data_IF_570019626962
#
_entry.id   IF_570019626962
#
_cell.length_a   1.000
_cell.length_b   1.000
_cell.length_c   1.000
_cell.angle_alpha   90.00
_cell.angle_beta   90.00
_cell.angle_gamma   90.00
#
_symmetry.space_group_name_H-M   'P 1'
#
loop_
_entity.id
_entity.type
_entity.pdbx_description
1 polymer ?
#
# COMPACT_ATOMS: atom_id res chain seq x y z
N UNK A 1 26.39 -41.82 -9.42
CA UNK A 1 26.98 -40.50 -8.71
C UNK A 1 25.89 -39.41 -8.77
N UNK A 2 25.41 -39.14 -7.99
CA UNK A 2 24.20 -37.97 -7.38
C UNK A 2 24.99 -36.86 -7.32
N UNK A 3 24.56 -36.06 -8.73
CA UNK A 3 25.11 -34.94 -8.81
C UNK A 3 24.30 -33.82 -7.31
N UNK A 4 25.56 -33.48 -6.81
CA UNK A 4 25.31 -32.65 -5.87
C UNK A 4 24.54 -31.28 -6.16
N UNK A 5 23.48 -30.47 -5.43
CA UNK A 5 22.47 -30.03 -6.19
C UNK A 5 23.07 -28.45 -6.01
N UNK A 6 24.08 -28.70 -5.06
CA UNK A 6 25.09 -26.97 -4.87
C UNK A 6 25.22 -26.20 -6.32
N UNK A 7 24.06 -25.34 -6.40
CA UNK A 7 25.24 -24.47 -7.31
C UNK A 7 25.87 -23.87 -6.90
N UNK A 8 26.84 -24.03 -6.30
CA UNK A 8 28.33 -23.28 -6.01
C UNK A 8 28.72 -21.97 -6.67
N UNK A 9 28.56 -20.94 -5.68
CA UNK A 9 29.13 -19.59 -6.49
C UNK A 9 28.22 -18.43 -6.82
N UNK A 10 26.93 -18.65 -6.46
CA UNK A 10 25.60 -17.67 -7.01
C UNK A 10 25.48 -16.47 -6.09
N UNK A 11 25.73 -15.48 -6.69
CA UNK A 11 25.52 -13.96 -5.65
C UNK A 11 24.10 -13.76 -5.37
N UNK A 12 23.13 -13.68 -3.91
CA UNK A 12 22.04 -13.58 -3.60
C UNK A 12 21.15 -12.39 -4.84
N UNK A 13 22.06 -11.97 -5.29
CA UNK A 13 21.28 -11.06 -6.58
C UNK A 13 21.06 -11.67 -7.52
N UNK A 14 22.00 -12.59 -8.50
CA UNK A 14 21.59 -13.19 -9.18
C UNK A 14 20.89 -14.48 -9.29
N UNK A 15 20.27 -14.87 -8.31
CA UNK A 15 19.58 -15.92 -7.56
C UNK A 15 18.12 -15.51 -7.65
N UNK A 16 17.95 -13.98 -7.11
CA UNK A 16 16.63 -13.53 -6.82
C UNK A 16 16.35 -13.05 -8.66
N UNK A 17 17.64 -12.55 -9.46
CA UNK A 17 17.16 -12.36 -10.41
C UNK A 17 16.86 -13.68 -11.21
N UNK A 18 17.37 -14.68 -11.17
CA UNK A 18 17.07 -15.98 -12.32
C UNK A 18 15.66 -16.36 -11.62
N UNK A 19 15.05 -16.49 -10.35
CA UNK A 19 14.25 -16.89 -10.10
C UNK A 19 12.73 -15.62 -10.31
N UNK A 20 13.17 -14.36 -10.61
CA UNK A 20 12.22 -13.38 -10.86
C UNK A 20 12.09 -13.71 -12.52
N UNK A 21 13.15 -13.52 -13.58
CA UNK A 21 13.38 -14.26 -14.71
C UNK A 21 12.29 -15.53 -14.58
N UNK A 22 12.51 -16.16 -14.25
CA UNK A 22 11.93 -17.67 -15.10
C UNK A 22 9.93 -18.06 -14.20
N UNK A 23 9.53 -17.01 -13.02
CA UNK A 23 8.50 -17.15 -12.73
C UNK A 23 8.05 -15.97 -12.75
N UNK A 24 8.74 -14.68 -12.76
CA UNK A 24 7.65 -13.45 -12.62
C UNK A 24 6.80 -13.33 -13.72
N UNK A 25 7.02 -13.68 -14.70
CA UNK A 25 5.55 -13.32 -15.56
C UNK A 25 4.33 -14.36 -15.77
N UNK A 26 4.55 -15.41 -14.42
CA UNK A 26 3.29 -15.96 -14.37
C UNK A 26 2.67 -15.88 -13.14
N UNK A 27 3.76 -15.37 -12.33
CA UNK A 27 3.18 -15.01 -11.07
C UNK A 27 3.03 -13.29 -11.12
N UNK A 28 1.81 -12.60 -11.45
CA UNK A 28 1.55 -10.95 -11.92
C UNK A 28 0.71 -10.58 -11.00
N UNK A 29 0.87 -9.94 -10.63
CA UNK A 29 -0.06 -8.93 -9.69
C UNK A 29 -1.60 -8.94 -10.30
N UNK A 30 -2.52 -9.43 -9.61
CA UNK A 30 -4.17 -8.88 -9.70
C UNK A 30 -4.50 -8.28 -8.39
N UNK A 31 -5.57 -7.74 -9.35
CA UNK A 31 -6.81 -6.72 -8.52
C UNK A 31 -7.47 -7.20 -8.21
N UNK A 32 -8.26 -6.28 -7.21
CA UNK A 32 -9.67 -6.95 -6.58
C UNK A 32 -10.39 -4.94 -5.82
N UNK A 33 -11.75 -5.18 -6.07
CA UNK A 33 -12.00 -4.14 -5.81
C UNK A 33 -12.31 -3.67 -3.78
N UNK A 34 -12.09 -2.97 -3.37
CA UNK A 34 -12.55 -2.47 -1.95
C UNK A 34 -12.90 -1.00 -2.10
N UNK A 35 -13.71 -0.90 -0.92
CA UNK A 35 -14.18 0.75 -0.20
C UNK A 35 -13.27 1.14 0.38
N UNK A 36 -13.20 2.68 -0.81
CA UNK A 36 -12.11 3.42 -0.11
C UNK A 36 -11.82 3.53 1.13
N UNK A 37 -13.09 3.21 2.23
CA UNK A 37 -12.65 3.45 3.47
C UNK A 37 -11.34 2.60 4.49
N UNK A 38 -11.35 0.92 3.16
CA UNK A 38 -10.57 0.23 3.76
C UNK A 38 -9.68 -0.03 3.17
N UNK A 39 -9.05 0.93 2.53
CA UNK A 39 -7.85 1.25 1.22
C UNK A 39 -6.63 1.71 1.85
N UNK A 40 -6.49 2.20 3.22
CA UNK A 40 -5.49 2.57 4.04
C UNK A 40 -4.20 1.53 3.53
N UNK A 41 -3.34 1.73 3.38
CA UNK A 41 -1.94 1.43 3.28
C UNK A 41 -2.17 0.21 1.69
N UNK A 42 -3.43 0.21 1.49
CA UNK A 42 -3.22 -1.00 -0.04
C UNK A 42 -2.37 -0.09 -1.28
N UNK A 43 -2.18 -0.28 -2.05
CA UNK A 43 -1.62 -0.15 -3.48
C UNK A 43 -2.48 0.05 -4.48
N UNK A 44 -2.35 0.73 -5.27
CA UNK A 44 -3.50 0.86 -6.65
C UNK A 44 -3.27 0.23 -7.82
N UNK A 45 -4.52 -0.53 -8.09
CA UNK A 45 -4.07 -1.38 -9.26
C UNK A 45 -4.01 -0.92 -10.82
N UNK A 46 -4.54 0.52 -10.65
CA UNK A 46 -5.19 0.98 -11.77
C UNK A 46 -4.83 2.72 -11.49
N UNK A 47 -5.06 3.24 -12.63
CA UNK A 47 -4.70 5.06 -12.62
C UNK A 47 -6.63 5.16 -12.14
N UNK A 48 -6.81 5.82 -10.98
CA UNK A 48 -7.93 6.44 -11.06
C UNK A 48 -8.31 8.07 -11.04
N UNK A 49 -9.20 8.88 -12.02
CA UNK A 49 -9.75 9.74 -12.35
C UNK A 49 -10.64 10.34 -11.18
N UNK A 50 -10.88 11.43 -10.96
CA UNK A 50 -11.89 12.23 -10.73
C UNK A 50 -12.95 11.95 -11.11
N UNK A 51 -14.45 11.51 -10.53
CA UNK A 51 -15.44 11.35 -11.00
C UNK A 51 -16.68 12.56 -10.82
N UNK A 52 -15.88 13.56 -9.96
CA UNK A 52 -16.50 14.62 -9.96
C UNK A 52 -15.81 15.92 -9.60
N UNK A 53 -15.77 17.12 -9.63
CA UNK A 53 -15.16 18.20 -9.46
C UNK A 53 -15.19 18.65 -7.93
N UNK A 54 -14.37 18.84 -7.33
CA UNK A 54 -14.12 19.84 -5.42
C UNK A 54 -13.85 20.37 -6.23
N UNK A 55 -14.42 21.52 -4.87
CA UNK A 55 -15.83 21.60 -4.95
C UNK A 55 -16.84 21.56 -6.02
N UNK A 56 -17.72 21.13 -6.25
CA UNK A 56 -18.62 20.43 -7.34
C UNK A 56 -19.72 21.80 -7.39
N UNK A 57 -19.26 23.02 -6.78
CA UNK A 57 -20.48 24.60 -6.81
C UNK A 57 -19.54 25.74 -6.38
N UNK A 58 -19.61 26.88 -6.85
CA UNK A 58 -19.23 27.93 -6.84
C UNK A 58 -19.41 28.20 -5.35
N UNK A 59 -18.32 28.28 -4.29
CA UNK A 59 -18.34 28.79 -2.97
C UNK A 59 -17.92 29.58 -2.41
N UNK A 60 -18.80 30.40 -1.02
CA UNK A 60 -17.65 31.44 -0.14
C UNK A 60 -16.06 30.74 0.55
N UNK A 61 -15.25 31.24 0.37
CA UNK A 61 -13.91 31.19 0.74
C UNK A 61 -14.15 31.92 2.23
N UNK A 62 -15.04 32.86 2.67
CA UNK A 62 -15.15 33.55 3.93
C UNK A 62 -16.16 33.67 4.40
N UNK A 63 -16.37 34.09 5.65
CA UNK A 63 -18.08 34.31 6.15
C UNK A 63 -18.13 35.78 5.84
N UNK A 64 -19.05 35.82 5.18
CA UNK A 64 -19.33 37.85 4.56
C UNK A 64 -20.70 37.84 3.90
N UNK A 65 -20.63 38.16 2.79
CA UNK A 65 -21.65 39.20 2.12
C UNK A 65 -21.60 38.87 0.19
N UNK A 66 -22.03 37.68 -0.07
CA UNK A 66 -21.99 37.60 -1.48
C UNK A 66 -22.94 38.32 -2.33
N UNK A 67 -22.09 39.23 -3.36
CA UNK A 67 -22.63 40.36 -4.10
C UNK A 67 -22.08 40.22 -5.96
N UNK A 68 -22.52 40.96 -6.37
CA UNK A 68 -21.88 41.29 -7.71
C UNK A 68 -21.25 42.43 -7.78
N UNK A 69 -19.95 41.80 -8.25
CA UNK A 69 -18.96 42.49 -8.27
C UNK A 69 -19.30 43.85 -9.07
N UNK A 70 -20.05 44.16 -10.21
CA UNK A 70 -20.16 45.24 -10.74
C UNK A 70 -21.35 46.15 -9.97
N UNK A 71 -22.24 45.94 -9.06
CA UNK A 71 -23.06 46.54 -7.99
C UNK A 71 -21.95 47.25 -6.63
N UNK A 72 -20.79 46.62 -6.47
CA UNK A 72 -20.04 47.34 -5.86
C UNK A 72 -18.85 49.16 -6.61
N UNK A 73 -19.50 48.79 -7.73
CA UNK A 73 -18.03 49.95 -8.33
C UNK A 73 -18.86 51.07 -8.13
N UNK A 74 -17.48 52.11 -7.84
CA UNK A 74 -17.79 53.93 -7.95
C UNK A 74 -17.49 53.50 -5.98
N UNK A 75 -17.69 52.37 -5.10
CA UNK A 75 -17.94 52.44 -3.74
C UNK A 75 -16.01 53.35 -3.16
N UNK A 76 -15.83 54.48 -2.96
CA UNK A 76 -14.67 54.19 -2.12
C UNK A 76 -15.18 55.29 -0.51
N UNK A 77 -13.67 55.34 0.15
CA UNK A 77 -13.53 56.37 0.94
C UNK A 77 -14.29 57.34 1.63
N UNK A 78 -14.52 58.07 0.30
CA UNK A 78 -14.95 59.67 0.17
C UNK A 78 -16.29 59.21 0.10
N UNK A 79 -16.57 58.35 -0.87
CA UNK A 79 -18.08 57.63 -1.38
C UNK A 79 -18.57 56.74 -1.11
N UNK A 80 -18.28 55.86 0.21
CA UNK A 80 -19.17 54.75 0.52
C UNK A 80 -20.58 54.84 -0.28
N UNK A 81 -20.68 52.78 -0.08
CA UNK A 81 -21.97 52.81 -1.15
C UNK A 81 -22.88 51.29 -0.28
N UNK A 82 -23.94 51.85 -0.56
CA UNK A 82 -24.70 50.48 0.12
C UNK A 82 -25.20 49.91 -0.88
N UNK A 83 -25.77 48.39 -0.07
CA UNK A 83 -25.58 47.51 -1.01
C UNK A 83 -26.78 46.85 -0.15
N UNK A 84 -27.91 46.83 -0.75
CA UNK A 84 -29.22 46.11 -0.33
C UNK A 84 -30.13 44.56 -0.33
N UNK A 85 -30.31 44.64 1.04
CA UNK A 85 -30.30 43.20 0.85
C UNK A 85 -30.81 42.54 -0.20
N UNK A 86 -30.94 40.70 -0.15
CA UNK A 86 -31.79 40.32 -1.00
C UNK A 86 -31.60 40.69 -2.24
N UNK A 87 -31.48 41.65 -2.59
CA UNK A 87 -30.92 41.84 -4.23
C UNK A 87 -29.73 42.44 -4.62
N UNK A 88 -28.91 42.74 -3.61
CA UNK A 88 -26.78 43.13 -4.05
C UNK A 88 -26.21 42.60 -2.58
N UNK A 89 -26.76 42.17 -1.44
CA UNK A 89 -25.94 41.51 -0.75
C UNK A 89 -27.12 40.06 0.13
N UNK A 90 -25.98 39.33 -0.24
CA UNK A 90 -26.58 37.99 0.69
C UNK A 90 -25.53 37.70 1.94
N UNK A 91 -26.34 37.33 2.98
CA UNK A 91 -25.04 36.82 4.23
C UNK A 91 -25.03 35.38 3.72
N UNK A 92 -23.35 34.75 3.29
CA UNK A 92 -22.92 33.68 3.59
C UNK A 92 -22.18 33.49 4.66
N UNK A 93 -21.77 31.52 4.84
CA UNK A 93 -20.69 31.57 5.53
C UNK A 93 -19.55 30.82 4.75
N UNK A 94 -18.49 30.85 5.05
CA UNK A 94 -17.59 29.72 4.48
C UNK A 94 -18.13 28.11 3.90
N UNK A 95 -18.08 28.02 3.40
CA UNK A 95 -18.43 26.87 1.83
C UNK A 95 -20.10 26.85 1.60
N UNK A 96 -20.34 28.21 2.11
CA UNK A 96 -21.96 27.80 1.16
C UNK A 96 -21.97 28.10 -0.05
N UNK A 97 -22.97 27.71 -1.09
CA UNK A 97 -22.97 27.56 -2.29
C UNK A 97 -23.25 29.42 -2.19
N UNK A 98 -22.47 29.61 -3.55
CA UNK A 98 -22.46 31.03 -4.08
C UNK A 98 -23.97 31.47 -4.64
N UNK A 99 -24.69 32.07 -4.35
CA UNK A 99 -26.27 32.54 -4.65
C UNK A 99 -25.73 32.91 -6.34
N UNK A 100 -26.85 32.56 -6.89
CA UNK A 100 -27.61 32.81 -7.90
C UNK A 100 -27.34 34.27 -9.09
N UNK A 101 -25.98 34.42 -9.87
CA UNK A 101 -26.72 35.54 -10.08
C UNK A 101 -25.11 36.72 -9.26
N UNK A 102 -24.82 36.29 -8.16
CA UNK A 102 -23.39 36.62 -6.98
C UNK A 102 -22.12 36.31 -7.90
N UNK A 103 -21.30 37.14 -8.08
CA UNK A 103 -19.69 36.66 -8.60
C UNK A 103 -18.59 37.37 -7.63
N UNK A 104 -18.50 37.21 -6.00
CA UNK A 104 -17.47 37.97 -5.28
C UNK A 104 -18.52 37.42 -4.21
N UNK A 105 -17.65 38.04 -3.08
CA UNK A 105 -17.64 37.95 -1.17
C UNK A 105 -17.36 39.50 -0.80
N UNK A 106 -17.65 39.86 -0.25
CA UNK A 106 -17.63 41.05 0.92
C UNK A 106 -16.96 40.16 1.96
N UNK A 107 -16.23 40.14 2.74
CA UNK A 107 -15.63 39.74 4.11
C UNK A 107 -16.33 40.77 5.10
N UNK A 108 -16.93 39.87 6.18
CA UNK A 108 -17.44 40.36 7.05
C UNK A 108 -16.80 42.16 7.80
N UNK A 109 -15.50 41.74 8.12
CA UNK A 109 -14.46 42.82 8.54
C UNK A 109 -14.63 44.25 7.41
N UNK A 110 -14.61 43.50 6.20
CA UNK A 110 -14.31 44.85 5.00
C UNK A 110 -15.91 45.79 4.67
N UNK A 111 -16.61 44.95 5.72
CA UNK A 111 -17.85 46.11 5.53
C UNK A 111 -18.09 47.22 6.96
N UNK A 112 -18.27 48.52 6.31
CA UNK A 112 -18.23 49.56 7.44
C UNK A 112 -19.79 49.50 8.37
N UNK A 113 -20.72 49.47 7.95
CA UNK A 113 -21.57 49.25 8.99
C UNK A 113 -23.06 48.09 8.01
N UNK A 114 -23.34 47.70 9.28
CA UNK A 114 -24.48 47.04 8.95
C UNK A 114 -25.83 47.02 8.97
N UNK A 115 -27.19 47.78 8.66
CA UNK A 115 -28.50 47.95 9.27
C UNK A 115 -29.33 47.28 8.60
N UNK A 116 -30.74 47.68 8.66
CA UNK A 116 -32.30 46.78 8.31
C UNK A 116 -32.12 47.23 6.93
N UNK A 117 -31.34 48.37 6.07
CA UNK A 117 -31.11 48.47 4.59
C UNK A 117 -30.20 47.49 3.89
N UNK A 118 -29.10 47.50 4.91
CA UNK A 118 -28.10 46.75 3.75
C UNK A 118 -27.09 46.75 4.31
N UNK A 119 -25.81 46.45 3.32
CA UNK A 119 -24.29 46.88 4.11
C UNK A 119 -24.00 48.51 3.56
N UNK A 120 -23.26 48.71 3.97
CA UNK A 120 -22.47 49.99 3.64
C UNK A 120 -20.69 49.45 2.92
N UNK A 121 -20.00 49.41 2.12
CA UNK A 121 -19.12 49.28 1.92
C UNK A 121 -18.38 50.64 1.49
N UNK A 122 -16.95 50.47 1.34
CA UNK A 122 -15.55 51.83 1.08
C UNK A 122 -14.95 51.05 0.14
N UNK A 123 -14.57 49.99 -0.50
CA UNK A 123 -14.08 49.88 -1.52
C UNK A 123 -14.68 48.97 -2.55
N UNK A 124 -14.80 48.78 -3.86
CA UNK A 124 -15.31 47.88 -4.59
C UNK A 124 -14.32 46.32 -4.22
N UNK A 125 -15.21 45.25 -4.94
CA UNK A 125 -14.47 43.84 -5.40
C UNK A 125 -14.74 43.80 -6.22
N UNK A 126 -13.39 42.59 -7.03
CA UNK A 126 -13.36 42.50 -7.76
C UNK A 126 -14.29 40.96 -8.66
N UNK A 127 -14.31 40.99 -9.47
CA UNK A 127 -15.09 39.52 -9.69
C UNK A 127 -14.75 38.35 -9.18
N UNK A 128 -15.47 37.01 -8.66
CA UNK A 128 -14.30 36.05 -8.15
C UNK A 128 -13.46 36.33 -6.53
N UNK A 129 -13.80 37.59 -6.37
CA UNK A 129 -12.71 37.83 -4.92
C UNK A 129 -13.79 36.73 -3.91
N UNK A 130 -12.75 36.15 -3.19
CA UNK A 130 -13.12 35.33 -2.26
C UNK A 130 -14.18 34.09 -2.39
N UNK A 131 -14.14 33.14 -4.11
CA UNK A 131 -14.66 32.67 -4.55
C UNK A 131 -14.14 31.48 -4.40
N UNK A 132 -14.35 29.89 -4.00
CA UNK A 132 -13.87 29.04 -4.21
C UNK A 132 -14.39 28.72 -5.51
N UNK A 133 -13.86 28.44 -6.60
CA UNK A 133 -14.31 28.15 -7.90
C UNK A 133 -14.25 26.70 -8.12
N UNK A 134 -15.72 26.14 -8.99
CA UNK A 134 -15.18 24.62 -9.46
C UNK A 134 -14.18 23.86 -9.48
N UNK A 135 -13.77 22.44 -9.10
CA UNK A 135 -12.71 21.97 -9.43
C UNK A 135 -11.34 23.04 -9.14
N UNK A 136 -11.82 23.79 -7.80
CA UNK A 136 -10.24 23.98 -7.47
C UNK A 136 -9.20 23.26 -6.75
N UNK A 137 -10.14 22.03 -6.14
CA UNK A 137 -9.21 21.15 -5.34
C UNK A 137 -8.49 19.89 -6.41
N UNK A 138 -9.76 19.95 -7.09
CA UNK A 138 -9.49 18.99 -9.04
C UNK A 138 -10.61 18.94 -9.76
N UNK A 139 -10.71 18.63 -11.00
CA UNK A 139 -11.29 18.63 -11.76
C UNK A 139 -11.95 17.18 -12.11
N UNK A 140 -13.31 17.13 -12.33
CA UNK A 140 -13.30 15.73 -13.28
C UNK A 140 -12.64 15.26 -14.14
N UNK A 141 -12.20 13.79 -14.16
CA UNK A 141 -11.33 13.59 -15.46
C UNK A 141 -10.21 13.48 -14.89
N UNK A 142 -9.42 14.13 -14.15
CA UNK A 142 -7.97 14.72 -13.47
C UNK A 142 -7.52 13.06 -13.02
N UNK A 143 -6.45 13.09 -13.22
CA UNK A 143 -5.24 11.51 -12.50
C UNK A 143 -5.20 12.30 -11.17
N UNK A 144 -5.91 11.62 -10.13
CA UNK A 144 -5.82 11.67 -8.38
C UNK A 144 -4.71 10.70 -8.47
N UNK A 145 -4.63 9.66 -8.44
CA UNK A 145 -3.58 8.31 -8.20
C UNK A 145 -3.18 7.57 -9.00
N UNK A 146 -1.95 7.28 -9.26
CA UNK A 146 -1.18 6.08 -10.38
C UNK A 146 -1.60 4.92 -10.18
N UNK A 147 -0.98 4.19 -11.05
CA UNK A 147 -1.11 2.50 -10.63
C UNK A 147 0.55 2.53 -9.40
N UNK A 148 0.11 1.87 -9.01
CA UNK A 148 1.25 1.41 -7.57
C UNK A 148 1.33 2.13 -6.26
N UNK A 149 0.88 3.36 -6.35
CA UNK A 149 0.49 4.30 -5.35
C UNK A 149 -0.02 3.53 -4.12
N UNK A 150 0.88 3.66 -3.02
CA UNK A 150 0.47 3.17 -2.17
C UNK A 150 -0.32 4.24 -1.39
N UNK A 151 -2.02 3.90 -0.95
CA UNK A 151 -2.58 4.92 -0.22
C UNK A 151 -2.72 5.10 1.20
N UNK A 152 -2.71 6.42 0.84
CA UNK A 152 -2.37 7.52 2.45
C UNK A 152 -3.60 7.91 2.81
N UNK A 153 -3.91 8.40 4.29
CA UNK A 153 -4.79 8.82 4.61
C UNK A 153 -5.50 10.22 3.67
N UNK A 154 -5.15 11.16 3.50
CA UNK A 154 -5.24 12.06 2.72
C UNK A 154 -5.57 11.59 1.28
N UNK A 155 -5.39 10.35 0.76
CA UNK A 155 -5.38 10.00 -0.81
C UNK A 155 -7.13 9.83 -0.54
N UNK A 156 -7.36 9.12 0.69
CA UNK A 156 -8.82 8.44 0.76
C UNK A 156 -9.91 9.69 1.26
N UNK A 157 -9.50 10.82 1.53
CA UNK A 157 -10.08 11.87 1.85
C UNK A 157 -10.37 12.37 0.23
N UNK A 158 -9.31 12.42 -0.60
CA UNK A 158 -9.59 12.97 -1.63
C UNK A 158 -10.10 12.25 -2.89
N UNK A 159 -10.45 10.81 -2.62
CA UNK A 159 -10.91 9.92 -3.49
C UNK A 159 -12.39 9.91 -3.12
N UNK A 160 -12.58 10.19 -2.10
CA UNK A 160 -14.45 10.54 -1.41
C UNK A 160 -15.04 11.49 -1.83
N UNK A 161 -13.66 12.71 -2.18
CA UNK A 161 -14.44 13.78 -2.31
C UNK A 161 -14.65 13.66 -3.94
N UNK A 162 -13.88 13.29 -4.74
CA UNK A 162 -13.70 13.04 -5.88
C UNK A 162 -15.15 12.11 -6.46
N UNK A 163 -15.89 12.04 -5.64
CA UNK A 163 -16.92 10.77 -5.60
C UNK A 163 -16.76 9.22 -5.78
N UNK A 164 -15.20 9.07 -5.80
CA UNK A 164 -15.44 7.69 -5.61
C UNK A 164 -14.93 6.86 -4.26
N UNK A 165 -15.93 5.67 -4.42
CA UNK A 165 -16.70 4.72 -3.06
C UNK A 165 -15.93 3.33 -2.87
N UNK A 166 -15.34 2.82 -4.25
CA UNK A 166 -14.59 1.70 -4.14
C UNK A 166 -13.36 1.88 -5.62
N UNK A 167 -12.09 1.49 -5.06
CA UNK A 167 -11.17 1.38 -6.12
C UNK A 167 -10.77 -0.08 -6.62
N UNK A 168 -9.75 0.05 -7.80
CA UNK A 168 -9.20 -1.26 -7.61
C UNK A 168 -7.67 -0.91 -6.97
N UNK A 169 -7.66 -1.80 -6.19
CA UNK A 169 -5.86 -2.35 -5.11
C UNK A 169 -5.09 -3.64 -5.84
N UNK A 170 -4.42 -3.74 -5.49
CA UNK A 170 -3.80 -4.83 -5.72
C UNK A 170 -4.26 -6.41 -4.71
N UNK A 171 -4.49 -6.94 -5.13
CA UNK A 171 -4.19 -8.67 -3.85
C UNK A 171 -3.28 -8.52 -3.15
N UNK A 172 -4.00 -8.56 -1.85
CA UNK A 172 -2.39 -8.79 -1.13
C UNK A 172 -2.16 -10.82 -1.41
N UNK A 173 -0.79 -10.50 -1.42
CA UNK A 173 -0.20 -11.52 -1.84
C UNK A 173 -0.39 -12.61 -0.71
N UNK A 174 -0.66 -13.92 -0.64
CA UNK A 174 -0.98 -14.91 -0.07
C UNK A 174 0.38 -15.76 0.60
N UNK A 175 0.90 -15.49 2.17
CA UNK A 175 2.51 -16.29 2.05
C UNK A 175 2.28 -17.14 2.96
N UNK A 176 2.11 -18.45 2.53
CA UNK A 176 2.26 -19.76 3.98
C UNK A 176 3.67 -20.03 4.51
N UNK A 177 3.76 -19.83 5.53
CA UNK A 177 4.60 -20.07 6.49
C UNK A 177 4.89 -21.13 7.56
N UNK A 178 5.47 -22.18 7.00
CA UNK A 178 5.75 -23.85 7.54
C UNK A 178 7.29 -23.80 8.23
N UNK A 179 6.52 -24.08 9.73
CA UNK A 179 8.08 -24.03 10.47
C UNK A 179 7.99 -25.50 10.66
N UNK A 180 9.31 -26.20 10.54
CA UNK A 180 9.78 -27.57 10.40
C UNK A 180 11.29 -27.69 11.45
N UNK A 181 10.92 -29.09 11.91
CA UNK A 181 11.97 -29.28 13.16
C UNK A 181 11.29 -29.86 14.38
N UNK A 182 11.49 -31.55 14.71
CA UNK A 182 11.63 -32.38 15.56
C UNK A 182 11.33 -31.22 17.14
N UNK A 183 12.67 -30.62 17.04
CA UNK A 183 13.10 -29.65 18.02
C UNK A 183 11.99 -28.75 18.22
N UNK A 184 11.57 -27.91 17.59
CA UNK A 184 10.43 -26.63 17.55
C UNK A 184 8.84 -27.01 17.75
N UNK A 185 8.85 -25.96 19.18
CA UNK A 185 7.27 -26.50 20.01
C UNK A 185 6.94 -25.07 19.95
N UNK A 186 5.16 -24.67 20.05
CA UNK A 186 4.03 -23.82 19.81
C UNK A 186 5.03 -23.03 21.20
N UNK A 187 4.47 -21.57 21.27
CA UNK A 187 4.82 -20.71 22.06
C UNK A 187 4.21 -20.87 23.20
N UNK A 188 4.19 -20.83 24.33
CA UNK A 188 3.77 -21.17 25.35
C UNK A 188 4.10 -22.15 25.99
N UNK A 189 4.81 -23.46 25.46
CA UNK A 189 4.82 -24.82 26.08
C UNK A 189 6.15 -24.91 27.04
N UNK A 190 5.92 -25.44 27.81
CA UNK A 190 7.37 -25.57 28.95
C UNK A 190 8.33 -26.60 27.75
N UNK A 191 9.55 -25.98 27.84
CA UNK A 191 10.07 -26.57 27.17
C UNK A 191 11.37 -27.55 28.01
N UNK A 192 11.51 -28.82 27.00
CA UNK A 192 12.62 -29.55 27.62
C UNK A 192 14.04 -29.23 26.71
N UNK A 193 15.06 -29.83 27.32
CA UNK A 193 16.69 -29.59 27.19
C UNK A 193 16.84 -29.91 25.71
N UNK A 194 17.09 -28.77 24.59
CA UNK A 194 17.10 -29.13 23.36
C UNK A 194 15.89 -28.61 22.34
N UNK A 195 15.08 -28.43 23.10
CA UNK A 195 13.93 -27.68 22.55
C UNK A 195 13.50 -26.07 22.10
N UNK A 196 13.18 -25.78 21.44
CA UNK A 196 13.10 -24.22 21.29
C UNK A 196 11.59 -23.94 20.98
N UNK A 197 11.48 -22.72 20.79
CA UNK A 197 10.41 -22.24 20.61
C UNK A 197 9.91 -21.28 19.36
N UNK A 198 8.86 -21.62 17.98
CA UNK A 198 8.89 -21.34 17.26
C UNK A 198 8.49 -19.84 17.27
N UNK A 199 9.98 -18.80 17.25
CA UNK A 199 9.76 -17.39 16.79
C UNK A 199 9.87 -17.01 15.65
N UNK A 200 10.65 -17.73 14.64
CA UNK A 200 10.99 -17.28 13.73
C UNK A 200 9.24 -17.18 12.68
N UNK A 201 8.91 -18.08 12.94
CA UNK A 201 7.50 -18.08 11.81
C UNK A 201 6.56 -16.55 12.28
N UNK A 202 6.46 -15.86 13.34
CA UNK A 202 5.84 -15.05 13.95
C UNK A 202 6.76 -13.97 13.15
N UNK A 203 7.75 -13.69 13.18
CA UNK A 203 8.55 -12.33 13.00
C UNK A 203 8.32 -12.49 11.15
N UNK A 204 8.64 -13.77 10.52
CA UNK A 204 8.19 -13.87 9.09
C UNK A 204 6.57 -13.50 8.69
N UNK A 205 5.74 -13.28 9.67
CA UNK A 205 3.97 -13.75 9.39
C UNK A 205 4.01 -11.86 9.40
N UNK A 206 4.75 -11.52 10.35
CA UNK A 206 4.78 -9.75 10.77
C UNK A 206 5.20 -9.25 9.54
N UNK A 207 6.66 -9.48 9.10
CA UNK A 207 7.36 -8.98 8.01
C UNK A 207 6.63 -9.30 6.57
N UNK A 208 6.02 -10.16 6.46
CA UNK A 208 5.02 -10.34 5.41
C UNK A 208 3.95 -9.19 5.30
N UNK A 209 3.24 -9.15 6.75
CA UNK A 209 1.76 -8.14 7.01
C UNK A 209 2.77 -6.48 6.32
N UNK A 210 3.90 -6.23 7.26
CA UNK A 210 4.63 -5.20 7.35
C UNK A 210 4.69 -4.11 5.78
N UNK A 211 4.82 -5.65 4.43
CA UNK A 211 5.56 -5.47 2.92
C UNK A 211 3.87 -5.60 2.49
N UNK A 212 2.82 -5.65 3.03
CA UNK A 212 1.63 -5.51 2.59
C UNK A 212 1.09 -6.75 2.01
N UNK A 213 1.29 -8.10 2.24
CA UNK A 213 1.26 -9.50 2.37
C UNK A 213 -0.06 -9.91 2.87
N UNK A 214 -0.38 -10.93 3.05
CA UNK A 214 -1.48 -11.85 4.17
C UNK A 214 -0.57 -13.14 4.03
N UNK A 215 -0.07 -13.02 5.77
CA UNK A 215 0.31 -14.30 6.29
C UNK A 215 -0.45 -15.48 6.60
N UNK A 216 0.09 -16.44 6.70
CA UNK A 216 -0.53 -17.70 7.27
C UNK A 216 0.44 -18.64 7.52
N UNK A 217 0.43 -18.76 9.35
CA UNK A 217 1.27 -19.66 9.69
C UNK A 217 0.77 -21.28 9.76
N UNK A 218 1.51 -21.82 9.24
CA UNK A 218 1.13 -23.50 8.90
C UNK A 218 1.47 -24.20 10.80
N UNK A 219 0.93 -25.47 11.27
CA UNK A 219 1.05 -26.29 11.93
C UNK A 219 2.70 -26.60 11.58
N UNK A 220 3.45 -26.64 13.00
CA UNK A 220 4.87 -27.29 13.23
C UNK A 220 5.16 -28.46 12.13
N UNK A 221 5.73 -28.67 11.28
CA UNK A 221 5.76 -30.63 10.84
C UNK A 221 6.92 -30.88 11.31
N UNK A 222 6.79 -32.02 11.51
CA UNK A 222 8.24 -32.89 12.07
C UNK A 222 9.04 -33.04 10.72
N UNK A 223 10.24 -33.55 10.72
CA UNK A 223 11.06 -33.77 10.13
C UNK A 223 11.39 -35.30 8.95
N UNK A 224 10.01 -35.68 8.56
CA UNK A 224 9.80 -36.11 8.03
C UNK A 224 8.91 -36.31 6.74
N UNK A 225 9.81 -36.85 5.62
CA UNK A 225 9.57 -36.38 4.05
C UNK A 225 8.27 -36.34 3.69
N UNK A 226 7.28 -36.97 4.65
CA UNK A 226 5.94 -37.04 3.62
C UNK A 226 5.20 -36.12 4.61
N UNK A 227 5.41 -35.69 5.62
CA UNK A 227 4.23 -34.85 6.50
C UNK A 227 4.65 -33.72 5.54
N UNK A 228 6.28 -33.09 5.52
CA UNK A 228 6.74 -32.28 4.63
C UNK A 228 6.23 -32.43 3.32
N UNK A 229 5.91 -33.06 2.51
CA UNK A 229 5.81 -33.46 1.12
C UNK A 229 4.19 -32.78 1.16
N UNK A 230 2.95 -33.45 1.94
CA UNK A 230 1.51 -33.11 2.12
C UNK A 230 1.69 -31.67 3.02
N UNK A 231 2.35 -31.21 3.47
CA UNK A 231 2.03 -29.77 4.27
C UNK A 231 1.95 -28.42 2.98
N UNK A 232 3.40 -29.08 1.92
CA UNK A 232 3.87 -28.19 0.84
C UNK A 232 2.94 -28.63 -0.10
N UNK A 233 2.17 -29.29 -0.32
CA UNK A 233 1.22 -29.44 -1.39
C UNK A 233 -0.24 -29.18 -0.90
N UNK A 234 -0.76 -29.03 0.43
CA UNK A 234 -1.61 -28.24 0.65
C UNK A 234 -1.27 -26.73 1.03
N UNK A 235 -0.10 -26.39 0.88
CA UNK A 235 0.06 -24.70 1.03
C UNK A 235 -0.20 -24.25 -0.52
N UNK A 236 0.43 -25.23 -1.26
CA UNK A 236 0.50 -25.26 -2.68
C UNK A 236 -0.84 -24.65 -3.32
N UNK A 237 -2.09 -25.31 -2.99
CA UNK A 237 -2.94 -25.20 -3.01
C UNK A 237 -4.09 -23.81 -3.09
N UNK A 238 -3.45 -23.30 -1.98
CA UNK A 238 -4.13 -21.97 -1.53
C UNK A 238 -3.32 -20.44 -1.24
N UNK A 239 -1.71 -20.78 -0.91
CA UNK A 239 -1.08 -19.74 -0.95
C UNK A 239 -0.07 -19.13 -2.13
N UNK A 240 0.54 -18.09 -2.20
CA UNK A 240 0.83 -17.61 -3.77
C UNK A 240 2.32 -17.47 -3.68
N UNK A 241 2.80 -17.56 -2.04
CA UNK A 241 4.38 -18.01 -1.89
C UNK A 241 4.39 -18.69 -0.37
N UNK A 242 5.28 -19.51 -0.65
CA UNK A 242 5.55 -20.65 -0.14
C UNK A 242 6.51 -20.77 1.23
N UNK A 243 6.87 -20.84 2.49
CA UNK A 243 7.68 -19.81 3.16
C UNK A 243 8.62 -21.30 4.12
N UNK A 244 9.48 -21.63 3.92
CA UNK A 244 9.99 -23.12 5.03
C UNK A 244 10.58 -22.31 5.87
N UNK A 245 10.57 -22.63 7.20
CA UNK A 245 11.73 -22.20 7.72
C UNK A 245 12.38 -23.86 8.56
N UNK A 246 13.33 -23.87 8.11
CA UNK A 246 13.88 -25.30 8.52
C UNK A 246 15.42 -25.25 9.85
N UNK A 247 15.53 -26.39 10.55
CA UNK A 247 15.77 -26.52 11.68
C UNK A 247 17.62 -26.45 11.27
N UNK A 248 18.35 -26.10 11.83
CA UNK A 248 19.54 -25.68 11.57
C UNK A 248 20.93 -26.95 11.76
N UNK A 249 20.32 -27.92 11.40
CA UNK A 249 20.92 -29.36 11.00
C UNK A 249 21.23 -29.86 9.04
N UNK A 250 22.51 -29.87 9.24
CA UNK A 250 23.13 -29.67 7.78
C UNK A 250 22.83 -30.95 6.82
N UNK A 251 22.23 -31.69 7.30
CA UNK A 251 21.16 -33.02 6.53
C UNK A 251 19.60 -32.69 5.97
N UNK A 252 19.30 -31.79 6.50
CA UNK A 252 17.37 -31.36 6.29
C UNK A 252 17.60 -30.43 5.23
N UNK A 253 18.20 -29.44 4.93
CA UNK A 253 18.10 -28.78 3.57
C UNK A 253 17.93 -29.27 2.60
N UNK A 254 18.65 -30.81 2.94
CA UNK A 254 18.80 -31.84 1.89
C UNK A 254 17.24 -32.15 1.33
N UNK A 255 16.42 -32.66 2.49
CA UNK A 255 14.67 -32.45 2.26
C UNK A 255 13.85 -31.58 1.08
N UNK A 256 14.04 -30.08 1.98
CA UNK A 256 13.07 -29.42 1.06
C UNK A 256 13.34 -29.09 -0.30
N UNK A 257 14.99 -29.17 -0.12
CA UNK A 257 15.11 -28.95 -1.88
C UNK A 257 15.18 -30.05 -2.52
N UNK A 258 15.08 -31.34 -2.18
CA UNK A 258 14.68 -32.64 -2.64
C UNK A 258 13.14 -32.50 -3.22
N UNK A 259 12.31 -31.77 -1.88
CA UNK A 259 10.78 -31.96 -2.91
C UNK A 259 10.45 -30.59 -3.49
N UNK A 260 11.36 -29.71 -3.40
CA UNK A 260 11.28 -28.57 -4.40
C UNK A 260 11.50 -29.49 -5.70
N UNK A 261 12.41 -29.69 -5.71
CA UNK A 261 13.51 -30.25 -7.14
C UNK A 261 12.25 -31.82 -7.87
N UNK A 262 10.96 -32.10 -6.71
CA UNK A 262 10.07 -33.40 -7.19
C UNK A 262 9.06 -32.20 -7.92
N UNK A 263 8.35 -31.56 -6.94
CA UNK A 263 7.02 -30.71 -7.99
C UNK A 263 7.48 -29.38 -8.55
N UNK A 264 8.70 -29.18 -8.65
CA UNK A 264 9.15 -27.40 -9.73
C UNK A 264 10.73 -27.71 -9.86
N UNK A 265 11.41 -26.89 -9.85
CA UNK A 265 12.60 -26.55 -10.00
C UNK A 265 13.16 -25.44 -9.02
N UNK A 266 14.48 -25.89 -8.20
CA UNK A 266 15.36 -25.56 -7.54
C UNK A 266 16.16 -24.58 -8.49
N UNK A 267 16.11 -23.14 -8.07
CA UNK A 267 17.27 -21.94 -8.75
C UNK A 267 18.47 -21.70 -8.25
N UNK A 268 18.20 -21.84 -6.80
CA UNK A 268 19.61 -21.58 -5.95
C UNK A 268 19.33 -22.50 -4.60
N UNK A 269 20.51 -23.12 -4.22
CA UNK A 269 20.85 -24.19 -2.88
C UNK A 269 21.79 -23.51 -2.26
N UNK A 270 22.39 -22.34 -1.23
CA UNK A 270 22.95 -21.57 -0.56
C UNK A 270 23.31 -20.87 -1.66
N UNK A 271 23.44 -19.76 -1.14
CA UNK A 271 23.88 -18.21 -1.22
C UNK A 271 25.49 -17.61 -0.36
N UNK A 272 26.04 -16.84 -1.46
CA UNK A 272 27.27 -16.74 -0.65
C UNK A 272 26.81 -15.17 -0.35
N UNK A 273 26.47 -15.72 1.36
CA UNK A 273 25.73 -14.22 2.23
C UNK A 273 26.30 -14.99 3.56
N UNK A 274 26.74 -14.11 4.29
CA UNK A 274 26.86 -14.64 5.40
C UNK A 274 26.52 -13.16 6.99
N UNK A 275 25.21 -13.35 7.48
CA UNK A 275 25.15 -14.85 7.79
C UNK A 275 23.75 -15.41 6.78
N UNK A 276 23.12 -16.67 6.68
CA UNK A 276 21.89 -16.93 5.50
C UNK A 276 22.42 -18.05 4.38
N UNK A 277 23.70 -18.15 4.73
CA UNK A 277 24.27 -19.19 3.73
C UNK A 277 23.04 -20.28 3.03
N UNK A 278 22.56 -21.19 4.02
CA UNK A 278 21.46 -22.06 3.58
C UNK A 278 20.36 -21.78 3.20
N UNK A 279 20.19 -21.14 2.65
CA UNK A 279 18.98 -20.58 1.75
C UNK A 279 18.67 -21.47 0.75
N UNK A 280 17.42 -21.79 0.17
CA UNK A 280 16.70 -21.81 -0.88
C UNK A 280 16.16 -21.30 -1.74
N UNK A 281 16.23 -21.21 -2.97
CA UNK A 281 15.57 -20.40 -3.84
C UNK A 281 14.98 -21.35 -4.99
N UNK A 282 13.46 -21.71 -5.27
CA UNK A 282 13.08 -22.29 -6.11
C UNK A 282 11.21 -22.27 -6.06
N UNK A 283 10.68 -23.26 -7.30
CA UNK A 283 9.10 -23.16 -7.35
C UNK A 283 8.75 -24.50 -6.64
N UNK A 284 7.45 -24.64 -6.35
CA UNK A 284 6.71 -25.53 -6.64
C UNK A 284 5.46 -25.23 -7.30
N UNK A 285 4.94 -26.46 -8.39
CA UNK A 285 3.46 -25.79 -9.43
C UNK A 285 3.40 -24.11 -9.46
N UNK A 286 4.74 -23.82 -10.01
CA UNK A 286 4.86 -22.65 -10.59
C UNK A 286 4.43 -21.24 -9.16
N UNK A 287 4.76 -22.08 -8.23
CA UNK A 287 4.37 -20.78 -6.94
C UNK A 287 6.24 -20.55 -6.46
N UNK A 288 6.64 -19.55 -5.90
CA UNK A 288 7.69 -19.03 -4.96
C UNK A 288 7.61 -19.98 -4.20
N UNK A 289 8.58 -20.70 -4.10
CA UNK A 289 9.12 -21.58 -2.35
C UNK A 289 10.59 -20.95 -2.18
N UNK A 290 10.68 -20.87 -0.80
CA UNK A 290 11.54 -20.32 0.01
C UNK A 290 12.02 -21.28 1.31
N UNK A 291 12.91 -21.76 0.94
CA UNK A 291 13.45 -22.77 2.44
C UNK A 291 14.53 -21.47 3.37
N UNK A 292 14.28 -20.71 4.29
CA UNK A 292 14.58 -19.82 4.86
C UNK A 292 15.04 -20.47 6.17
N UNK A 293 16.62 -19.94 6.82
CA UNK A 293 17.44 -20.54 7.79
C UNK A 293 16.36 -20.37 8.82
N UNK A 294 16.86 -21.64 9.84
CA UNK A 294 16.09 -21.68 11.37
C UNK A 294 16.93 -20.84 12.68
N UNK A 295 17.88 -20.15 12.15
CA UNK A 295 18.69 -19.04 12.93
C UNK A 295 17.58 -17.80 12.76
N UNK A 296 17.61 -17.00 13.82
CA UNK A 296 16.84 -15.98 13.77
C UNK A 296 17.36 -14.34 13.29
N UNK A 297 18.49 -14.02 13.05
CA UNK A 297 18.91 -13.10 12.15
C UNK A 297 19.35 -13.71 10.91
N UNK A 298 19.14 -14.56 10.99
CA UNK A 298 19.88 -15.63 9.30
C UNK A 298 18.12 -15.61 8.58
N UNK A 299 17.64 -15.80 9.49
CA UNK A 299 16.19 -15.93 8.60
C UNK A 299 15.32 -14.62 8.43
N UNK A 300 16.01 -13.78 9.40
CA UNK A 300 15.14 -11.84 9.08
C UNK A 300 16.01 -11.34 7.57
N UNK A 301 17.39 -11.61 7.58
CA UNK A 301 17.95 -10.96 6.44
C UNK A 301 17.47 -11.84 5.57
N UNK A 302 17.86 -13.28 5.37
CA UNK A 302 17.21 -13.77 3.87
C UNK A 302 15.72 -13.83 3.29
N UNK A 303 15.09 -13.41 4.61
CA UNK A 303 13.57 -13.16 4.09
C UNK A 303 13.49 -11.52 3.64
N UNK A 304 14.13 -10.43 3.83
CA UNK A 304 14.45 -9.14 3.19
C UNK A 304 14.69 -9.02 1.88
N UNK A 305 16.34 -10.40 1.50
CA UNK A 305 16.99 -9.97 0.85
C UNK A 305 16.09 -10.65 -0.63
N UNK A 306 14.92 -11.68 0.11
CA UNK A 306 14.40 -12.75 -1.36
C UNK A 306 13.21 -12.45 -1.19
N UNK A 307 12.67 -13.02 -0.04
CA UNK A 307 11.02 -12.83 0.07
C UNK A 307 10.21 -11.69 0.27
N UNK A 308 10.91 -10.39 0.64
CA UNK A 308 10.21 -8.74 0.24
C UNK A 308 9.88 -8.83 -0.81
N UNK A 309 11.29 -9.18 -1.86
CA UNK A 309 11.11 -8.64 -3.57
C UNK A 309 10.36 -9.39 -4.15
N UNK A 310 9.90 -10.49 -3.46
CA UNK A 310 8.50 -11.10 -4.53
C UNK A 310 7.25 -10.66 -3.85
N UNK A 311 6.90 -10.61 -2.29
CA UNK A 311 5.93 -9.62 -1.72
C UNK A 311 5.50 -8.23 -2.93
N UNK A 312 6.78 -7.47 -3.01
CA UNK A 312 6.44 -6.14 -3.62
C UNK A 312 6.40 -6.77 -4.85
N UNK A 313 6.84 -7.39 -5.70
CA UNK A 313 6.69 -8.17 -7.18
C UNK A 313 4.82 -8.53 -7.48
N UNK A 314 4.59 -9.00 -6.56
CA UNK A 314 3.16 -9.14 -6.44
C UNK A 314 2.30 -8.39 -6.44
N UNK A 315 2.96 -7.02 -5.57
CA UNK A 315 2.02 -6.16 -5.19
C UNK A 315 1.98 -5.17 -6.59
N UNK A 316 3.19 -5.27 -7.49
CA UNK A 316 3.67 -4.45 -8.78
C UNK A 316 4.35 -3.47 -8.33
N UNK A 317 5.12 -3.61 -6.92
CA UNK A 317 5.94 -2.93 -6.45
C UNK A 317 7.60 -2.91 -7.03
N UNK A 318 8.19 -2.11 -7.15
CA UNK A 318 9.74 -2.63 -7.53
C UNK A 318 10.23 -2.28 -6.11
N UNK A 319 11.30 -2.81 -5.35
CA UNK A 319 11.78 -3.02 -4.68
C UNK A 319 13.29 -2.53 -5.01
N UNK A 320 13.99 -1.02 -4.61
CA UNK A 320 14.88 -0.49 -4.74
C UNK A 320 16.24 -1.25 -4.44
N UNK A 321 17.10 -1.30 -4.94
CA UNK A 321 17.92 -2.29 -4.66
C UNK A 321 19.17 -1.85 -3.57
N UNK A 322 19.33 -2.67 -2.83
CA UNK A 322 19.94 -1.60 -1.14
C UNK A 322 20.84 -1.36 -1.34
N UNK A 323 21.61 -0.34 -0.69
CA UNK A 323 22.95 0.31 -1.07
C UNK A 323 23.57 -0.75 -0.67
N UNK A 324 24.28 -1.17 -1.87
CA UNK A 324 26.02 -1.80 -1.21
C UNK A 324 26.94 -1.04 -0.91
N UNK A 325 27.56 -1.44 0.38
CA UNK A 325 28.76 -0.54 0.46
C UNK A 325 29.82 -1.65 -0.03
N UNK A 326 30.56 -0.89 -0.94
CA UNK A 326 31.76 -1.92 -1.58
C UNK A 326 32.40 -1.99 -0.49
#
# INVERSE_FOLDING_TARGET
>A
MERSIYLENMTWQEGLALMLERLGQSCVPRNEYIDVRHALNRITGEIIRAKRSSPHYPASAMDGYAVRAKDTFGASEREPKWLEWQTQAIEVDTGDPLPEGMDAVIMLEEVLEKSERGILIQSPVVPWKHVRSVGEDMVEGEVILTVNHRIRPQDQGALLAAGILELPVRCKPKVGILPTGDEIRVPGTPLERGEIVDSNSTVMASLVEEWGGESKIWPITQDRPEELEEALLAMAKTQDILVFIAGSSQGRDDYTAKIIAKYGEVYLHGAAIKPGKPVILGEIQGKPAFGIPGYPVSAYITAQLFLEPWVKHLLGLQKGIPPTVQ
#
